data_IF_875313599833
#
_entry.id   IF_875313599833
#
_cell.length_a   1.000
_cell.length_b   1.000
_cell.length_c   1.000
_cell.angle_alpha   90.00
_cell.angle_beta   90.00
_cell.angle_gamma   90.00
#
_symmetry.space_group_name_H-M   'P 1'
#
loop_
_entity.id
_entity.type
_entity.pdbx_description
1 polymer ?
#
# COMPACT_ATOMS: atom_id res chain seq x y z
N UNK A 1 -61.43 -16.41 26.17
CA UNK A 1 -60.62 -16.70 25.03
C UNK A 1 -60.24 -15.44 23.74
N UNK A 2 -59.13 -16.29 23.99
CA UNK A 2 -57.43 -15.17 22.75
C UNK A 2 -57.20 -14.08 22.84
N UNK A 3 -55.71 -14.38 23.45
CA UNK A 3 -54.82 -13.44 23.64
C UNK A 3 -54.60 -12.95 22.63
N UNK A 4 -54.29 -11.36 22.82
CA UNK A 4 -53.05 -10.74 21.30
C UNK A 4 -52.43 -9.75 21.86
N UNK A 5 -51.20 -10.13 22.05
CA UNK A 5 -49.74 -9.19 22.62
C UNK A 5 -49.52 -8.87 21.18
N UNK A 6 -49.20 -7.64 20.71
CA UNK A 6 -48.37 -6.99 19.64
C UNK A 6 -46.86 -7.02 19.50
N UNK A 7 -46.26 -7.50 19.13
CA UNK A 7 -44.48 -7.71 19.57
C UNK A 7 -44.22 -6.44 19.33
N UNK A 8 -43.41 -5.47 20.31
CA UNK A 8 -42.00 -5.22 19.70
C UNK A 8 -41.84 -5.49 18.70
N UNK A 9 -41.62 -3.77 17.93
CA UNK A 9 -40.97 -3.23 16.60
C UNK A 9 -39.50 -2.87 17.25
N UNK A 10 -38.60 -3.70 17.09
CA UNK A 10 -37.08 -4.17 17.09
C UNK A 10 -36.92 -2.97 16.17
N UNK A 11 -36.59 -1.58 16.09
CA UNK A 11 -35.86 -0.71 15.42
C UNK A 11 -34.46 -1.52 15.23
N UNK A 12 -34.18 -2.37 14.52
CA UNK A 12 -32.58 -2.41 14.14
C UNK A 12 -32.39 -0.93 14.01
N UNK A 13 -31.60 -0.55 14.97
CA UNK A 13 -30.50 0.54 14.66
C UNK A 13 -29.62 -0.20 13.99
N UNK A 14 -29.03 -0.05 12.36
CA UNK A 14 -27.77 -0.25 11.79
C UNK A 14 -26.59 0.92 12.84
N UNK A 15 -26.35 -0.21 13.82
CA UNK A 15 -25.36 0.62 13.96
C UNK A 15 -23.57 1.00 12.71
N UNK A 16 -24.00 2.13 12.66
CA UNK A 16 -23.09 2.23 11.70
C UNK A 16 -21.09 1.70 12.56
N UNK A 17 -21.04 0.70 11.71
CA UNK A 17 -19.68 0.58 11.92
C UNK A 17 -18.87 2.27 11.81
N UNK A 18 -18.62 2.57 12.62
CA UNK A 18 -17.53 3.72 12.31
C UNK A 18 -16.15 2.73 11.54
N UNK A 19 -16.32 2.61 10.23
CA UNK A 19 -14.90 2.38 9.56
C UNK A 19 -13.95 3.44 10.36
N UNK A 20 -13.23 3.36 11.11
CA UNK A 20 -12.11 4.07 11.84
C UNK A 20 -11.10 4.63 10.45
N UNK A 21 -11.60 5.76 10.25
CA UNK A 21 -10.57 7.00 9.87
C UNK A 21 -9.05 7.07 10.33
N UNK A 22 -8.66 5.88 10.71
CA UNK A 22 -7.33 5.96 10.87
C UNK A 22 -6.40 5.80 9.67
N UNK A 23 -5.69 7.02 9.09
CA UNK A 23 -5.29 6.99 7.73
C UNK A 23 -3.58 6.16 8.17
N UNK A 24 -3.94 4.60 8.36
CA UNK A 24 -2.75 4.20 8.15
C UNK A 24 -1.36 5.21 6.91
N UNK A 25 -0.22 4.37 7.89
CA UNK A 25 0.99 5.70 6.84
C UNK A 25 0.69 4.57 5.66
N UNK A 26 0.65 6.00 4.78
CA UNK A 26 0.45 5.98 2.93
C UNK A 26 2.23 5.87 2.80
N UNK A 27 2.15 5.11 1.29
CA UNK A 27 3.48 4.59 0.65
C UNK A 27 4.09 6.54 -0.28
N UNK A 28 3.35 7.40 -0.20
CA UNK A 28 3.67 8.23 -1.15
C UNK A 28 5.00 8.88 0.26
N UNK A 29 6.23 9.19 -0.82
CA UNK A 29 7.17 10.06 0.22
C UNK A 29 8.42 9.60 -1.25
N UNK A 30 9.92 9.98 -0.72
CA UNK A 30 10.58 9.58 -0.86
C UNK A 30 11.66 8.62 -0.28
N UNK A 31 11.70 7.43 -0.76
CA UNK A 31 12.19 6.03 -0.48
C UNK A 31 13.87 5.87 -0.99
N UNK A 32 14.62 5.23 0.05
CA UNK A 32 16.09 5.02 -0.72
C UNK A 32 16.28 3.49 -0.14
N UNK A 33 16.72 2.71 -0.89
CA UNK A 33 17.22 1.32 -0.78
C UNK A 33 18.10 1.13 0.27
N UNK A 34 18.17 0.65 1.29
CA UNK A 34 18.93 0.64 2.84
C UNK A 34 20.62 0.02 2.51
N UNK A 35 20.38 -0.99 1.11
CA UNK A 35 21.78 -1.93 0.73
C UNK A 35 22.80 -0.72 0.10
N UNK A 36 21.83 -0.30 -0.85
CA UNK A 36 22.68 0.71 -1.65
C UNK A 36 21.94 2.28 -2.15
N UNK A 37 22.22 3.11 -1.27
CA UNK A 37 21.78 4.55 -0.85
C UNK A 37 21.94 5.67 -2.36
N UNK A 38 22.35 4.78 -3.20
CA UNK A 38 22.23 5.91 -4.69
C UNK A 38 21.07 5.32 -5.55
N UNK A 39 20.27 4.29 -5.04
CA UNK A 39 19.04 3.35 -5.35
C UNK A 39 17.65 4.37 -4.70
N UNK A 40 16.86 5.49 -5.29
CA UNK A 40 16.19 6.17 -5.07
C UNK A 40 14.66 5.94 -5.37
N UNK A 41 13.72 6.24 -5.05
CA UNK A 41 12.20 6.12 -5.25
C UNK A 41 11.56 6.60 -4.81
N UNK A 42 10.70 7.72 -5.66
CA UNK A 42 9.56 9.04 -5.45
C UNK A 42 8.50 8.29 -5.92
N UNK A 43 7.16 7.91 -4.39
CA UNK A 43 5.83 7.68 -4.93
C UNK A 43 5.06 9.42 -4.60
N UNK A 44 4.37 9.29 -5.13
CA UNK A 44 3.57 10.82 -5.39
C UNK A 44 2.13 10.52 -4.79
N UNK A 45 1.01 11.06 -4.22
CA UNK A 45 -0.13 11.10 -3.84
C UNK A 45 -1.43 10.50 -5.07
N UNK A 46 -1.06 10.83 -6.24
CA UNK A 46 -1.62 9.86 -7.33
C UNK A 46 -1.52 8.45 -7.60
N UNK A 47 0.03 8.26 -6.62
CA UNK A 47 0.17 6.55 -6.81
C UNK A 47 1.14 6.68 -8.21
N UNK A 48 1.61 7.46 -8.72
CA UNK A 48 2.58 7.61 -9.52
C UNK A 48 4.22 7.74 -8.89
N UNK A 49 4.86 6.65 -9.69
CA UNK A 49 6.43 6.74 -9.29
C UNK A 49 7.51 7.42 -9.44
N UNK A 50 8.54 7.56 -9.63
CA UNK A 50 9.90 8.04 -9.96
C UNK A 50 10.54 7.02 -9.60
N UNK A 51 11.51 6.45 -10.42
CA UNK A 51 12.81 6.02 -9.51
C UNK A 51 13.80 6.22 -10.02
N UNK A 52 15.26 5.84 -9.04
CA UNK A 52 16.55 5.34 -10.08
C UNK A 52 16.64 4.13 -9.42
N UNK A 53 16.83 2.93 -10.46
CA UNK A 53 17.80 1.91 -10.17
C UNK A 53 18.26 1.37 -11.43
N UNK A 54 19.87 1.85 -11.15
CA UNK A 54 20.88 2.21 -11.56
C UNK A 54 20.62 2.53 -13.49
N UNK A 55 19.43 2.78 -13.29
CA UNK A 55 18.21 4.04 -15.14
C UNK A 55 17.50 4.60 -14.28
N UNK A 56 17.10 5.16 -14.98
CA UNK A 56 16.00 6.03 -14.40
C UNK A 56 14.52 5.11 -14.80
N UNK A 57 13.32 4.97 -13.96
CA UNK A 57 12.65 4.48 -14.48
C UNK A 57 11.18 4.96 -13.77
N UNK A 58 10.02 4.89 -14.74
CA UNK A 58 8.98 5.56 -14.04
C UNK A 58 7.54 4.57 -14.33
N UNK A 59 6.84 5.03 -13.64
CA UNK A 59 5.10 3.93 -13.25
C UNK A 59 4.16 3.86 -12.38
N UNK A 60 3.86 3.23 -11.86
CA UNK A 60 2.52 3.28 -11.06
C UNK A 60 2.66 2.60 -9.45
N UNK A 61 2.21 2.90 -8.65
CA UNK A 61 1.46 1.97 -7.14
C UNK A 61 0.30 1.66 -7.36
N UNK A 62 -0.24 0.81 -7.08
CA UNK A 62 -1.53 0.48 -6.57
C UNK A 62 -1.93 -0.22 -5.25
N UNK A 63 -2.60 0.25 -4.36
CA UNK A 63 -2.81 -0.25 -3.04
C UNK A 63 -3.58 -1.34 -3.52
N UNK A 64 -3.10 -2.53 -2.58
CA UNK A 64 -3.84 -3.87 -2.60
C UNK A 64 -4.62 -4.20 -0.80
N UNK A 65 -5.30 -2.85 -0.13
CA UNK A 65 -5.03 -2.95 1.53
C UNK A 65 -3.81 -3.55 2.44
N UNK A 66 -4.48 -3.63 3.82
CA UNK A 66 -3.86 -4.05 4.82
C UNK A 66 -1.99 -3.65 4.68
N UNK A 67 -1.73 -2.50 4.03
CA UNK A 67 -0.29 -1.92 3.58
C UNK A 67 0.46 -2.86 2.74
N UNK A 68 -0.20 -3.03 1.84
CA UNK A 68 0.78 -4.03 0.55
C UNK A 68 0.38 -3.22 -0.48
N UNK A 69 1.17 -3.17 -1.49
CA UNK A 69 1.62 -2.74 -2.45
C UNK A 69 1.87 -3.05 -3.92
N UNK A 70 0.89 -2.92 -4.57
CA UNK A 70 1.80 -3.28 -6.60
C UNK A 70 2.41 -2.51 -7.06
N UNK A 71 3.98 -2.53 -7.34
CA UNK A 71 4.76 -1.75 -7.71
C UNK A 71 4.50 -1.82 -9.51
N UNK A 72 4.64 -0.84 -10.62
CA UNK A 72 4.93 -1.50 -11.93
C UNK A 72 5.54 -0.26 -12.40
N UNK A 73 7.17 -0.80 -12.45
CA UNK A 73 8.00 0.49 -13.17
C UNK A 73 8.46 -0.11 -14.46
N UNK A 74 8.20 1.01 -15.34
CA UNK A 74 9.36 0.94 -16.85
C UNK A 74 10.13 1.63 -16.51
N UNK A 75 11.53 0.69 -17.03
CA UNK A 75 12.77 1.32 -17.26
C UNK A 75 13.54 1.45 -18.69
N UNK A 76 12.65 1.84 -19.35
CA UNK A 76 12.86 1.50 -21.04
C UNK A 76 12.71 0.30 -21.52
N UNK A 77 14.07 -0.49 -21.39
CA UNK A 77 13.71 -2.00 -22.14
C UNK A 77 13.20 -2.96 -21.39
N UNK A 78 12.77 -2.87 -19.98
CA UNK A 78 12.67 -3.68 -18.99
C UNK A 78 11.67 -3.07 -18.22
N UNK A 79 10.39 -3.81 -17.92
CA UNK A 79 9.50 -3.77 -16.75
C UNK A 79 9.60 -4.40 -15.76
N UNK A 80 9.38 -4.00 -14.82
CA UNK A 80 9.35 -4.02 -13.22
C UNK A 80 8.15 -4.95 -12.68
N UNK A 81 7.88 -5.33 -12.43
CA UNK A 81 6.62 -5.87 -11.21
C UNK A 81 7.35 -6.23 -9.99
N UNK A 82 7.23 -5.80 -8.73
CA UNK A 82 7.08 -6.06 -8.00
C UNK A 82 6.30 -5.32 -6.33
N UNK A 83 5.95 -6.74 -5.24
CA UNK A 83 5.37 -6.35 -4.53
C UNK A 83 5.54 -6.09 -3.24
N UNK A 84 5.00 -5.01 -2.45
CA UNK A 84 5.79 -4.11 -1.39
C UNK A 84 4.64 -4.25 -0.33
N UNK A 85 5.23 -4.07 0.98
CA UNK A 85 4.59 -4.42 2.28
C UNK A 85 5.58 -3.26 3.21
N UNK A 86 4.53 -1.92 3.54
CA UNK A 86 5.10 -0.81 4.43
C UNK A 86 4.74 -1.50 5.86
N UNK A 87 5.89 -1.15 6.49
CA UNK A 87 5.94 -1.20 7.78
C UNK A 87 4.44 -0.65 8.77
N UNK A 88 4.33 -1.52 9.83
CA UNK A 88 3.06 -0.19 10.47
C UNK A 88 3.71 1.23 10.98
N UNK A 89 4.61 1.22 11.03
CA UNK A 89 5.33 2.73 11.16
C UNK A 89 5.38 3.75 9.99
N UNK A 90 5.17 3.36 8.79
CA UNK A 90 5.41 3.70 7.70
C UNK A 90 6.56 4.20 7.21
N UNK A 91 7.95 3.58 8.17
CA UNK A 91 9.35 4.26 7.52
C UNK A 91 10.12 3.03 6.89
N UNK A 92 9.36 1.54 6.79
CA UNK A 92 10.35 0.79 6.22
C UNK A 92 9.07 0.07 4.58
N UNK A 93 9.70 0.05 3.89
CA UNK A 93 9.20 -0.89 2.58
C UNK A 93 9.85 -2.09 2.18
N UNK A 94 9.63 -2.94 2.61
CA UNK A 94 10.16 -4.64 1.79
C UNK A 94 9.37 -4.47 0.74
N UNK A 95 10.26 -4.64 -0.44
CA UNK A 95 9.91 -4.92 -1.93
C UNK A 95 10.66 -6.26 -2.27
N UNK A 96 9.44 -6.85 -2.74
CA UNK A 96 9.72 -8.18 -3.01
C UNK A 96 9.32 -8.88 -4.70
N UNK A 97 10.37 -9.03 -5.38
CA UNK A 97 9.92 -9.40 -6.60
C UNK A 97 9.66 -11.18 -6.79
N UNK A 98 8.18 -10.77 -7.37
CA UNK A 98 7.49 -12.18 -7.54
C UNK A 98 7.81 -13.30 -8.25
N UNK A 99 8.90 -12.78 -9.12
CA UNK A 99 9.39 -14.12 -10.51
C UNK A 99 10.71 -14.96 -9.55
N UNK A 100 11.27 -14.24 -8.77
CA UNK A 100 12.23 -14.34 -8.36
C UNK A 100 12.74 -15.06 -6.40
N UNK A 101 11.65 -14.14 -5.86
CA UNK A 101 11.33 -13.96 -4.28
C UNK A 101 12.28 -13.47 -3.86
N UNK A 102 13.11 -12.26 -4.61
CA UNK A 102 14.59 -11.36 -3.49
C UNK A 102 13.53 -10.50 -3.32
N UNK A 103 13.94 -10.27 -2.46
CA UNK A 103 13.23 -9.00 -1.59
C UNK A 103 14.53 -8.00 -1.09
N UNK A 104 13.82 -6.39 -1.21
CA UNK A 104 15.09 -5.21 -1.17
C UNK A 104 14.19 -4.74 0.17
N UNK A 105 14.78 -3.90 0.90
CA UNK A 105 14.45 -2.64 1.82
C UNK A 105 14.52 -1.61 1.76
N UNK A 106 13.77 -1.06 1.60
CA UNK A 106 13.49 0.36 1.57
C UNK A 106 13.21 1.78 2.66
N UNK A 107 14.28 2.28 2.99
CA UNK A 107 13.72 3.25 3.80
C UNK A 107 13.11 4.46 3.66
N UNK A 108 12.52 4.82 4.39
CA UNK A 108 12.08 6.66 3.91
C UNK A 108 12.76 7.47 4.26
N UNK A 109 12.90 8.32 3.08
CA UNK A 109 14.00 9.25 3.81
C UNK A 109 13.61 10.84 4.68
#
# INVERSE_FOLDING_TARGET
MVKRWGPAGLALGLALLAAGCGSGPSLTGTWIMAENQSRTMTVRDDGSVSANIDVPCTGATTDQGDREYRLELDCGITKISADGVLSADGKTLTVKDPSTGQEAVWNRK
#
